data_IF_032561268469
#
_entry.id   IF_032561268469
#
_cell.length_a   1.000
_cell.length_b   1.000
_cell.length_c   1.000
_cell.angle_alpha   90.00
_cell.angle_beta   90.00
_cell.angle_gamma   90.00
#
_symmetry.space_group_name_H-M   'P 1'
#
loop_
_entity.id
_entity.type
_entity.pdbx_description
1 polymer ?
#
# COMPACT_ATOMS: atom_id res chain seq x y z
N UNK A 1 -22.50 -8.37 10.90
CA UNK A 1 -21.39 -9.35 9.93
C UNK A 1 -20.27 -8.28 10.90
N UNK A 2 -19.38 -9.25 11.37
CA UNK A 2 -18.23 -9.06 12.03
C UNK A 2 -17.00 -8.72 11.00
N UNK A 3 -16.08 -7.63 11.03
CA UNK A 3 -15.26 -7.46 10.28
C UNK A 3 -13.48 -8.35 11.34
N UNK A 4 -13.03 -8.58 10.41
CA UNK A 4 -11.38 -9.10 10.74
C UNK A 4 -10.66 -7.95 10.17
N UNK A 5 -10.13 -7.49 10.88
CA UNK A 5 -9.14 -6.47 11.16
C UNK A 5 -7.97 -7.18 11.11
N UNK A 6 -6.78 -7.08 9.86
CA UNK A 6 -5.42 -7.14 10.31
C UNK A 6 -4.79 -6.03 9.78
N UNK A 7 -3.71 -5.85 10.86
CA UNK A 7 -2.60 -4.28 10.87
C UNK A 7 -1.20 -5.35 10.58
N UNK A 8 -0.56 -3.93 10.44
CA UNK A 8 0.99 -3.99 10.74
C UNK A 8 1.18 -3.32 12.08
N UNK A 9 2.02 -4.66 12.83
CA UNK A 9 1.92 -3.64 14.32
C UNK A 9 3.48 -2.94 14.13
N UNK A 10 3.51 -1.60 14.30
CA UNK A 10 4.72 -0.47 14.68
C UNK A 10 4.85 -0.78 16.27
N UNK A 11 5.99 -0.51 16.86
CA UNK A 11 6.09 -1.11 17.88
C UNK A 11 6.05 -0.03 19.15
N UNK A 12 5.36 1.07 18.63
CA UNK A 12 5.07 1.90 19.72
C UNK A 12 3.43 2.42 19.61
N UNK A 13 2.99 1.95 18.40
CA UNK A 13 1.62 2.36 17.38
C UNK A 13 0.18 2.53 18.44
N UNK A 14 -0.63 0.73 18.33
CA UNK A 14 -1.96 0.15 18.91
C UNK A 14 -2.07 -0.41 20.38
N UNK A 15 -2.31 0.42 21.33
CA UNK A 15 -2.43 -0.51 22.86
C UNK A 15 -3.49 -1.94 22.48
N UNK A 16 -3.10 -2.24 23.24
CA UNK A 16 -3.58 -3.92 23.55
C UNK A 16 -4.59 -3.81 23.87
N UNK A 17 -5.31 -2.59 24.55
CA UNK A 17 -6.91 -1.90 24.94
C UNK A 17 -7.57 -2.25 24.09
N UNK A 18 -7.01 -1.37 23.08
CA UNK A 18 -8.03 -1.06 21.22
C UNK A 18 -8.15 -2.55 21.02
N UNK A 19 -7.42 -3.59 20.50
CA UNK A 19 -7.36 -4.85 19.97
C UNK A 19 -8.46 -5.79 21.56
N UNK A 20 -8.35 -5.47 22.37
CA UNK A 20 -9.07 -6.16 23.78
C UNK A 20 -10.93 -5.41 22.74
N UNK A 21 -10.92 -4.48 23.01
CA UNK A 21 -12.52 -3.57 22.88
C UNK A 21 -12.92 -4.03 21.44
N UNK A 22 -12.22 -4.67 20.23
CA UNK A 22 -12.28 -5.50 19.06
C UNK A 22 -12.86 -6.78 19.39
N UNK A 23 -12.46 -7.10 20.09
CA UNK A 23 -12.35 -8.52 20.56
C UNK A 23 -13.74 -9.13 22.12
N UNK A 24 -14.04 -8.22 22.11
CA UNK A 24 -15.17 -7.92 23.29
C UNK A 24 -16.57 -7.21 22.32
N UNK A 25 -16.32 -6.97 21.31
CA UNK A 25 -17.29 -6.70 20.26
C UNK A 25 -17.72 -7.72 19.09
N UNK A 26 -16.72 -8.76 19.98
CA UNK A 26 -16.73 -10.03 18.63
C UNK A 26 -16.17 -10.06 17.63
N UNK A 27 -15.17 -8.95 16.94
CA UNK A 27 -14.24 -9.20 16.19
C UNK A 27 -13.27 -9.72 16.51
N UNK A 28 -12.71 -10.87 15.64
CA UNK A 28 -11.77 -11.84 15.88
C UNK A 28 -10.49 -10.68 14.87
N UNK A 29 -9.33 -10.89 16.42
CA UNK A 29 -8.35 -10.03 15.63
C UNK A 29 -7.05 -10.97 15.73
N UNK A 30 -6.36 -10.85 14.34
CA UNK A 30 -4.96 -11.80 14.37
C UNK A 30 -3.76 -10.56 14.01
N UNK A 31 -3.01 -10.90 15.47
CA UNK A 31 -1.46 -9.83 14.71
C UNK A 31 -0.56 -10.76 14.20
N UNK A 32 0.05 -10.24 13.19
CA UNK A 32 0.82 -10.70 12.46
C UNK A 32 2.33 -10.19 12.74
N UNK A 33 3.05 -11.82 12.56
CA UNK A 33 4.32 -11.33 13.05
C UNK A 33 4.96 -10.44 14.50
N UNK A 34 3.97 -11.10 15.65
CA UNK A 34 4.41 -10.28 16.81
C UNK A 34 5.45 -9.53 17.05
N UNK A 35 6.12 -8.73 17.31
CA UNK A 35 7.74 -8.13 17.79
C UNK A 35 7.81 -8.44 19.30
N UNK A 36 7.03 -8.92 19.93
CA UNK A 36 7.33 -10.07 21.03
C UNK A 36 8.13 -11.13 20.74
N UNK A 37 9.52 -11.66 20.83
CA UNK A 37 9.73 -12.76 20.58
C UNK A 37 9.23 -14.19 21.58
N UNK A 38 8.66 -13.58 22.75
CA UNK A 38 7.75 -14.38 23.93
C UNK A 38 6.63 -14.71 22.96
N UNK A 39 6.14 -14.49 21.88
CA UNK A 39 4.42 -14.54 21.68
C UNK A 39 5.22 -14.71 19.85
N UNK A 40 6.38 -15.01 19.71
CA UNK A 40 6.50 -15.33 18.17
C UNK A 40 6.24 -17.21 18.31
N UNK A 41 5.84 -17.10 16.60
CA UNK A 41 5.18 -18.46 16.09
C UNK A 41 6.24 -19.14 15.43
N UNK A 42 6.19 -20.68 15.15
CA UNK A 42 7.09 -21.03 13.94
C UNK A 42 7.23 -19.95 12.76
N UNK A 43 7.91 -19.79 12.31
CA UNK A 43 8.11 -18.79 11.32
C UNK A 43 8.60 -17.78 11.10
N UNK A 44 7.92 -16.66 12.35
CA UNK A 44 8.48 -15.52 12.67
C UNK A 44 10.01 -15.22 12.56
N UNK A 45 9.85 -14.05 11.61
CA UNK A 45 10.92 -13.29 11.09
C UNK A 45 10.92 -11.57 11.25
N UNK A 46 11.69 -11.37 12.39
CA UNK A 46 12.07 -9.99 12.86
C UNK A 46 11.45 -8.83 11.83
N UNK A 47 12.16 -9.00 11.04
CA UNK A 47 11.96 -7.70 9.55
C UNK A 47 10.43 -8.10 8.64
N UNK A 48 9.79 -9.20 8.50
CA UNK A 48 8.20 -9.37 7.95
C UNK A 48 7.21 -8.44 8.45
N UNK A 49 6.54 -8.11 7.47
CA UNK A 49 5.42 -7.02 7.84
C UNK A 49 4.13 -7.11 7.28
N UNK A 50 3.05 -7.28 7.28
CA UNK A 50 1.89 -6.77 6.36
C UNK A 50 1.71 -5.59 6.52
N UNK A 51 2.06 -5.15 5.72
CA UNK A 51 1.56 -3.59 5.15
C UNK A 51 0.42 -3.05 4.11
N UNK A 52 -0.42 -4.67 3.79
CA UNK A 52 -1.56 -4.42 3.15
C UNK A 52 -2.67 -3.55 4.03
N UNK A 53 -3.04 -2.44 3.26
CA UNK A 53 -4.43 -2.01 4.05
C UNK A 53 -5.45 -2.43 2.46
N UNK A 54 -6.37 -3.36 3.12
CA UNK A 54 -7.52 -4.60 2.75
C UNK A 54 -8.81 -4.25 3.30
N UNK A 55 -10.22 -3.80 2.60
CA UNK A 55 -11.20 -3.98 3.56
C UNK A 55 -11.73 -5.24 2.27
N UNK A 56 -12.29 -6.16 3.03
CA UNK A 56 -13.18 -7.08 2.31
C UNK A 56 -14.66 -6.49 2.58
N UNK A 57 -15.67 -6.21 2.18
CA UNK A 57 -17.11 -6.64 2.70
C UNK A 57 -17.70 -7.51 1.90
N UNK A 58 -18.23 -8.34 3.07
CA UNK A 58 -19.05 -9.57 2.18
C UNK A 58 -18.94 -10.45 1.14
N UNK A 59 -17.02 -10.13 0.79
CA UNK A 59 -16.98 -10.80 -0.75
C UNK A 59 -17.07 -10.18 -1.75
N UNK A 60 -18.05 -9.35 -1.50
CA UNK A 60 -18.18 -8.46 -2.72
C UNK A 60 -17.86 -7.39 -2.90
N UNK A 61 -16.85 -6.10 -2.15
CA UNK A 61 -16.86 -5.24 -2.73
C UNK A 61 -15.61 -5.03 -1.79
N UNK A 62 -14.21 -4.81 -2.63
CA UNK A 62 -12.75 -4.08 -1.87
C UNK A 62 -12.53 -2.82 -1.64
N UNK A 63 -11.90 -2.78 -1.11
CA UNK A 63 -11.30 -1.49 -0.68
C UNK A 63 -10.00 -1.49 -0.41
N UNK A 64 -8.87 -0.89 -0.95
CA UNK A 64 -7.65 -1.04 -1.00
C UNK A 64 -6.95 0.05 -1.28
N UNK A 65 -5.36 0.92 -0.46
CA UNK A 65 -4.79 1.76 -0.97
C UNK A 65 -4.15 1.57 0.28
N UNK A 66 -3.31 3.09 0.53
CA UNK A 66 -2.49 3.51 1.20
C UNK A 66 -2.98 3.82 3.12
N UNK A 67 -4.52 4.04 3.21
CA UNK A 67 -5.43 4.69 4.67
C UNK A 67 -5.08 3.57 5.06
N UNK A 68 -4.42 3.96 6.62
CA UNK A 68 -4.73 2.87 7.73
C UNK A 68 -5.62 3.36 8.72
N UNK A 69 -6.61 2.55 9.58
CA UNK A 69 -7.20 2.96 10.72
C UNK A 69 -6.33 3.46 11.49
N UNK A 70 -6.12 5.03 11.25
CA UNK A 70 -5.68 5.86 11.83
C UNK A 70 -6.19 7.37 12.09
N UNK A 71 -6.48 7.81 12.91
CA UNK A 71 -6.63 9.73 13.06
C UNK A 71 -6.34 10.45 12.57
N UNK A 72 -5.08 10.52 11.77
CA UNK A 72 -4.22 10.89 11.14
C UNK A 72 -5.16 11.23 9.83
N UNK A 73 -5.50 10.52 8.92
CA UNK A 73 -6.81 10.68 8.13
C UNK A 73 -8.59 11.34 8.27
N UNK A 74 -8.76 11.40 9.95
CA UNK A 74 -9.54 12.13 9.67
C UNK A 74 -9.54 13.78 9.97
N UNK A 75 -10.26 13.84 8.85
CA UNK A 75 -10.66 15.49 8.26
C UNK A 75 -11.06 15.32 6.91
N UNK A 76 -11.61 14.10 6.71
CA UNK A 76 -12.67 13.96 5.39
C UNK A 76 -12.02 14.18 4.31
N UNK A 77 -11.87 13.68 2.59
CA UNK A 77 -12.04 13.71 1.78
C UNK A 77 -13.15 15.20 1.06
N UNK A 78 -13.52 15.50 1.72
CA UNK A 78 -14.61 16.48 1.13
C UNK A 78 -13.94 17.69 1.00
N UNK A 79 -13.58 18.40 -0.11
CA UNK A 79 -13.61 19.79 0.07
C UNK A 79 -14.01 20.95 0.59
N UNK A 80 -14.87 20.74 1.74
CA UNK A 80 -15.36 21.89 2.61
C UNK A 80 -14.93 21.27 4.31
N UNK A 81 -14.28 20.52 4.56
CA UNK A 81 -13.62 20.40 5.83
C UNK A 81 -12.72 19.83 6.00
N UNK A 82 -11.21 21.12 5.56
CA UNK A 82 -9.83 20.88 6.23
C UNK A 82 -10.39 21.42 7.28
N UNK A 83 -10.70 20.88 7.91
CA UNK A 83 -10.60 21.37 9.83
C UNK A 83 -8.98 21.13 10.07
N UNK A 84 -8.17 22.25 10.40
CA UNK A 84 -6.66 21.66 11.08
C UNK A 84 -7.22 20.86 12.47
N UNK A 85 -6.35 19.22 12.59
CA UNK A 85 -5.98 19.04 13.50
C UNK A 85 -5.85 19.86 14.70
N UNK A 86 -6.31 19.43 15.75
CA UNK A 86 -6.19 19.92 17.25
C UNK A 86 -4.64 20.17 16.97
N UNK A 87 -3.41 19.84 16.58
CA UNK A 87 -2.06 19.96 16.27
C UNK A 87 -1.96 20.91 15.60
N UNK A 88 -2.55 21.65 15.43
CA UNK A 88 -2.78 22.71 13.96
C UNK A 88 -2.11 21.90 11.96
N UNK A 89 -2.25 20.32 12.62
CA UNK A 89 -1.60 19.67 11.09
C UNK A 89 -2.47 19.72 10.49
N UNK A 90 -2.54 19.33 9.11
CA UNK A 90 -3.56 18.93 7.42
C UNK A 90 -3.60 17.46 7.72
N UNK A 91 -4.82 16.84 7.23
CA UNK A 91 -4.57 15.15 7.28
C UNK A 91 -4.08 14.95 6.70
N UNK A 92 -3.56 13.66 6.52
CA UNK A 92 -2.59 12.93 5.75
C UNK A 92 -3.86 12.53 4.17
N UNK A 93 -3.06 12.97 3.12
CA UNK A 93 -3.58 12.62 1.73
C UNK A 93 -3.09 11.45 1.13
N UNK A 94 -4.31 10.58 0.59
CA UNK A 94 -4.03 9.33 0.61
C UNK A 94 -5.25 8.83 -0.83
N UNK A 95 -4.70 7.64 -1.62
CA UNK A 95 -5.66 7.28 -2.18
C UNK A 95 -5.57 5.68 -2.27
N UNK A 96 -7.18 5.30 -2.18
CA UNK A 96 -7.66 4.02 -2.01
C UNK A 96 -8.79 3.95 -2.98
N UNK A 97 -8.99 2.53 -3.59
CA UNK A 97 -9.66 1.99 -4.42
C UNK A 97 -10.82 1.49 -4.24
N UNK A 98 -12.12 1.36 -4.44
CA UNK A 98 -13.25 0.58 -4.19
C UNK A 98 -13.56 -0.31 -5.25
N UNK A 99 -13.47 -1.51 -5.36
CA UNK A 99 -13.26 -2.29 -6.52
C UNK A 99 -14.69 -3.38 -6.29
N UNK A 100 -15.32 -3.89 -6.99
CA UNK A 100 -16.28 -5.05 -7.44
C UNK A 100 -16.65 -5.58 -8.91
N UNK A 101 -16.55 -6.91 -8.54
CA UNK A 101 -16.88 -7.81 -9.23
C UNK A 101 -16.11 -8.62 -9.18
N UNK A 102 -15.47 -9.78 -10.11
CA UNK A 102 -15.08 -11.06 -10.10
C UNK A 102 -13.62 -11.20 -9.50
N UNK A 103 -13.13 -10.14 -9.43
CA UNK A 103 -11.66 -9.55 -9.32
C UNK A 103 -11.81 -9.81 -7.29
N UNK A 104 -12.57 -9.70 -6.43
CA UNK A 104 -12.58 -9.50 -5.53
C UNK A 104 -12.30 -10.91 -4.82
N UNK A 105 -13.14 -11.93 -5.76
CA UNK A 105 -12.16 -13.02 -5.03
C UNK A 105 -11.14 -13.51 -4.94
N UNK A 106 -10.13 -12.80 -5.61
CA UNK A 106 -8.58 -12.57 -5.42
C UNK A 106 -8.01 -11.93 -4.42
N UNK A 107 -8.49 -10.89 -4.07
CA UNK A 107 -8.04 -10.24 -3.02
C UNK A 107 -8.81 -11.08 -1.43
N UNK A 108 -9.86 -11.59 -1.52
CA UNK A 108 -10.68 -12.50 -0.41
C UNK A 108 -9.30 -13.52 -0.94
N UNK A 109 -8.90 -14.35 -1.09
CA UNK A 109 -8.05 -15.55 -1.37
C UNK A 109 -6.57 -15.10 -0.63
N UNK A 110 -6.21 -13.72 -0.99
CA UNK A 110 -4.84 -13.12 0.19
C UNK A 110 -5.05 -13.12 1.33
N UNK A 111 -6.36 -12.69 1.24
CA UNK A 111 -6.70 -12.64 2.97
C UNK A 111 -6.49 -13.86 3.76
N UNK A 112 -7.16 -14.42 3.26
CA UNK A 112 -7.46 -16.17 3.93
C UNK A 112 -6.29 -16.69 4.08
N UNK A 113 -5.88 -16.79 2.74
CA UNK A 113 -4.02 -17.58 2.80
C UNK A 113 -3.24 -17.08 3.75
N UNK A 114 -3.79 -15.32 4.43
CA UNK A 114 -2.72 -15.01 5.43
C UNK A 114 -3.09 -15.31 6.28
N UNK A 115 -4.39 -14.86 6.85
CA UNK A 115 -5.36 -15.40 7.85
C UNK A 115 -4.80 -17.29 8.20
N UNK A 116 -4.59 -17.60 7.28
CA UNK A 116 -4.30 -19.43 7.56
C UNK A 116 -3.12 -19.57 7.95
N UNK A 117 -2.00 -19.09 7.23
CA UNK A 117 -0.46 -18.90 7.63
C UNK A 117 -0.01 -18.32 8.72
N UNK A 118 -0.84 -17.34 9.08
CA UNK A 118 -0.84 -17.02 10.77
C UNK A 118 -0.97 -18.04 11.55
N UNK A 119 -1.86 -19.04 11.41
CA UNK A 119 -2.53 -20.22 12.34
C UNK A 119 -3.74 -19.13 13.35
N UNK A 120 -4.21 -18.12 12.37
CA UNK A 120 -5.54 -17.83 12.55
C UNK A 120 -6.67 -18.83 12.96
N UNK A 121 -7.67 -18.40 13.74
CA UNK A 121 -8.75 -19.57 14.34
C UNK A 121 -9.72 -19.60 13.23
N UNK A 122 -10.40 -21.10 13.45
CA UNK A 122 -11.16 -21.38 11.78
C UNK A 122 -11.96 -20.03 11.84
N UNK A 123 -12.26 -19.66 10.91
CA UNK A 123 -13.53 -18.80 10.41
C UNK A 123 -14.63 -19.68 10.60
N UNK A 124 -16.11 -19.35 10.71
CA UNK A 124 -16.83 -19.31 10.91
C UNK A 124 -17.58 -19.44 9.21
N UNK A 125 -18.16 -21.04 9.36
CA UNK A 125 -18.60 -21.24 7.77
C UNK A 125 -19.48 -19.93 7.16
N UNK A 126 -18.85 -19.20 5.67
CA UNK A 126 -19.84 -18.91 5.41
C UNK A 126 -19.66 -18.46 3.71
N UNK A 127 -20.25 -18.07 2.93
CA UNK A 127 -20.21 -18.02 1.35
C UNK A 127 -18.53 -16.81 1.48
N UNK A 128 -17.18 -16.83 1.47
CA UNK A 128 -16.42 -16.35 0.93
C UNK A 128 -16.39 -15.79 -0.31
N UNK A 129 -16.86 -16.76 -1.45
CA UNK A 129 -16.41 -16.50 -2.76
C UNK A 129 -18.15 -16.57 -3.77
N UNK A 130 -18.69 -15.35 -2.88
CA UNK A 130 -20.48 -15.45 -3.93
C UNK A 130 -19.93 -15.39 -5.48
N UNK A 131 -20.97 -16.03 -6.11
CA UNK A 131 -20.91 -15.73 -7.61
C UNK A 131 -21.09 -14.30 -7.84
N UNK A 132 -19.91 -13.12 -8.63
CA UNK A 132 -20.12 -11.49 -9.18
C UNK A 132 -20.12 -12.17 -10.67
N UNK A 133 -21.03 -10.42 -10.70
CA UNK A 133 -20.88 -10.01 -11.92
C UNK A 133 -19.43 -9.05 -12.66
N UNK A 134 -19.40 -9.52 -13.79
CA UNK A 134 -19.00 -8.27 -13.64
C UNK A 134 -19.44 -6.72 -13.54
N UNK A 135 -18.50 -5.60 -13.32
CA UNK A 135 -18.84 -4.18 -12.97
C UNK A 135 -17.75 -3.49 -13.71
N UNK A 136 -18.42 -2.52 -14.28
CA UNK A 136 -17.75 -1.35 -15.00
C UNK A 136 -16.98 -2.14 -16.66
N UNK A 137 -16.13 -1.34 -16.84
CA UNK A 137 -15.47 -1.76 -18.28
C UNK A 137 -14.10 -1.74 -18.23
N UNK A 138 -13.50 -2.23 -17.34
CA UNK A 138 -12.10 -2.07 -16.13
C UNK A 138 -11.78 -3.29 -16.41
N UNK A 139 -10.74 -3.45 -16.64
CA UNK A 139 -10.10 -5.05 -16.32
C UNK A 139 -8.90 -4.56 -15.27
N UNK A 140 -9.36 -5.30 -13.78
CA UNK A 140 -8.50 -5.04 -13.22
C UNK A 140 -7.55 -6.51 -12.31
N UNK A 141 -6.44 -6.35 -11.87
CA UNK A 141 -5.86 -7.08 -11.63
C UNK A 141 -5.79 -7.04 -10.16
N UNK A 142 -5.49 -8.28 -9.15
CA UNK A 142 -5.09 -8.42 -7.83
C UNK A 142 -3.61 -8.84 -7.59
N UNK A 143 -2.85 -8.17 -7.38
CA UNK A 143 -1.54 -8.49 -6.76
C UNK A 143 -0.92 -8.54 -5.88
N UNK A 144 -0.65 -9.82 -5.29
CA UNK A 144 0.12 -9.82 -3.61
C UNK A 144 1.38 -9.55 -4.17
N UNK A 145 2.42 -9.20 -3.04
CA UNK A 145 3.94 -10.02 -2.82
C UNK A 145 3.86 -10.47 -1.63
N UNK A 146 4.94 -11.10 -1.00
CA UNK A 146 5.50 -11.46 -0.08
C UNK A 146 6.68 -11.72 -0.16
N UNK A 147 7.49 -11.57 1.29
CA UNK A 147 8.72 -11.71 1.22
C UNK A 147 9.46 -13.18 1.19
N UNK A 148 8.68 -13.83 1.28
CA UNK A 148 8.56 -15.41 0.29
C UNK A 148 8.65 -15.98 -0.77
N UNK A 149 8.30 -15.18 -1.49
CA UNK A 149 8.17 -14.93 -3.27
C UNK A 149 9.27 -14.68 -3.54
N UNK A 150 9.86 -15.84 -4.53
CA UNK A 150 11.02 -15.50 -5.05
C UNK A 150 11.10 -14.08 -5.90
N UNK A 151 10.52 -13.29 -6.07
CA UNK A 151 10.79 -12.06 -6.27
C UNK A 151 8.96 -11.29 -5.97
N UNK A 152 9.25 -9.63 -5.82
CA UNK A 152 8.10 -9.61 -6.02
C UNK A 152 7.44 -9.22 -7.27
N UNK A 153 5.93 -10.00 -7.42
CA UNK A 153 5.17 -9.62 -8.79
C UNK A 153 4.98 -8.47 -8.59
N UNK A 154 4.60 -7.52 -7.72
CA UNK A 154 4.42 -6.01 -8.14
C UNK A 154 5.70 -5.07 -8.35
N UNK A 155 6.83 -5.55 -7.49
CA UNK A 155 7.88 -4.71 -8.65
C UNK A 155 8.17 -5.09 -10.09
N UNK A 156 8.23 -6.65 -10.05
CA UNK A 156 8.53 -6.99 -11.80
C UNK A 156 7.72 -5.95 -12.61
N UNK A 157 6.31 -6.13 -12.25
CA UNK A 157 4.88 -5.51 -12.87
C UNK A 157 5.14 -3.99 -12.96
N UNK A 158 5.89 -3.42 -12.45
CA UNK A 158 6.20 -1.83 -12.09
C UNK A 158 7.14 -1.13 -13.18
N UNK A 159 8.17 -2.13 -13.22
CA UNK A 159 9.41 -2.16 -13.96
C UNK A 159 9.34 -2.61 -15.59
N UNK A 160 8.28 -3.23 -15.55
CA UNK A 160 8.32 -3.70 -17.29
C UNK A 160 7.19 -2.28 -17.69
N UNK A 161 5.98 -2.17 -17.11
CA UNK A 161 5.13 -0.99 -17.13
C UNK A 161 6.19 0.27 -17.66
N UNK A 162 7.05 0.83 -16.35
CA UNK A 162 7.82 2.11 -16.95
C UNK A 162 8.89 1.37 -18.46
N UNK A 163 9.37 0.46 -18.30
CA UNK A 163 10.13 -0.04 -19.19
C UNK A 163 9.30 -0.39 -20.52
N UNK A 164 8.49 -0.03 -20.71
CA UNK A 164 7.40 -0.37 -22.23
C UNK A 164 6.57 1.32 -22.43
N UNK A 165 6.86 2.17 -21.29
CA UNK A 165 6.59 3.53 -21.37
C UNK A 165 6.66 4.13 -22.83
N UNK A 166 5.77 4.75 -23.30
CA UNK A 166 5.91 5.63 -24.94
C UNK A 166 6.03 7.02 -24.30
N UNK A 167 5.15 7.51 -23.87
CA UNK A 167 4.36 8.91 -23.22
C UNK A 167 4.51 9.60 -22.02
N UNK A 168 4.27 8.57 -20.89
CA UNK A 168 4.22 9.08 -20.31
C UNK A 168 4.17 8.61 -18.68
N UNK A 169 5.17 8.30 -17.73
CA UNK A 169 5.52 8.08 -16.55
C UNK A 169 5.17 8.93 -15.40
N UNK A 170 3.83 8.42 -14.02
CA UNK A 170 3.20 9.39 -13.43
C UNK A 170 3.80 8.44 -12.21
N UNK A 171 4.55 8.79 -11.10
CA UNK A 171 4.63 8.09 -9.52
C UNK A 171 4.15 9.17 -8.96
N UNK A 172 3.15 8.58 -7.73
CA UNK A 172 2.98 9.19 -6.43
C UNK A 172 3.53 8.65 -4.78
N UNK A 173 4.43 8.37 -4.06
CA UNK A 173 4.75 7.89 -3.21
C UNK A 173 5.08 8.45 -2.42
N UNK A 174 4.52 7.97 -0.91
CA UNK A 174 4.98 8.68 0.32
C UNK A 174 6.25 8.33 1.07
N UNK A 175 7.20 6.84 0.54
CA UNK A 175 8.65 6.81 1.03
C UNK A 175 8.86 6.42 -0.15
N UNK A 176 9.96 7.11 -0.92
CA UNK A 176 10.58 6.64 -2.51
C UNK A 176 12.04 6.80 -2.07
N UNK A 177 12.70 5.70 -2.20
CA UNK A 177 14.43 5.31 -1.86
C UNK A 177 14.23 4.70 -2.99
N UNK A 178 14.56 4.78 -4.32
CA UNK A 178 14.78 3.49 -5.57
C UNK A 178 15.89 3.18 -5.27
N UNK A 179 15.46 1.88 -5.97
CA UNK A 179 17.08 0.49 -5.73
C UNK A 179 17.42 1.38 -7.21
N UNK A 180 18.44 0.51 -7.46
CA UNK A 180 19.28 0.60 -8.81
C UNK A 180 18.64 0.15 -10.21
N UNK A 181 17.53 -0.59 -9.99
CA UNK A 181 16.85 -0.95 -11.32
C UNK A 181 16.13 -0.03 -11.15
N UNK A 182 14.92 0.34 -10.51
CA UNK A 182 13.80 1.41 -10.77
C UNK A 182 14.60 2.55 -11.06
N UNK A 183 15.69 3.15 -10.51
CA UNK A 183 16.50 4.38 -10.64
C UNK A 183 16.85 4.25 -12.11
N UNK A 184 17.17 2.89 -12.58
CA UNK A 184 17.67 2.88 -14.33
C UNK A 184 16.70 2.54 -14.78
N UNK A 185 15.38 2.47 -14.95
CA UNK A 185 14.51 2.32 -15.60
C UNK A 185 13.68 3.40 -15.52
N UNK A 186 13.33 4.64 -14.85
CA UNK A 186 12.76 5.64 -15.26
C UNK A 186 14.34 6.61 -15.58
N UNK A 187 15.29 7.15 -15.39
CA UNK A 187 16.18 7.52 -16.04
C UNK A 187 16.17 6.96 -17.88
N UNK A 188 16.49 5.61 -18.15
CA UNK A 188 15.90 5.16 -19.52
C UNK A 188 14.48 5.58 -20.08
N UNK A 189 13.19 5.73 -19.40
CA UNK A 189 12.44 5.90 -19.86
C UNK A 189 12.46 7.66 -20.82
N UNK A 190 12.73 8.63 -19.70
CA UNK A 190 13.36 9.85 -20.03
C UNK A 190 14.27 9.91 -20.54
N UNK A 191 15.24 9.25 -20.86
CA UNK A 191 16.61 9.36 -22.14
C UNK A 191 15.74 8.52 -23.66
N UNK A 192 14.52 8.09 -23.61
CA UNK A 192 13.65 7.89 -24.90
C UNK A 192 12.63 9.14 -25.16
N UNK A 193 12.62 10.03 -24.12
CA UNK A 193 11.44 11.13 -24.14
C UNK A 193 10.21 11.26 -23.43
N UNK A 194 10.05 10.01 -23.17
CA UNK A 194 9.07 9.82 -22.07
C UNK A 194 8.85 10.89 -21.14
N UNK A 195 7.64 11.29 -20.46
CA UNK A 195 7.35 12.90 -19.28
C UNK A 195 7.64 11.35 -18.27
N UNK A 196 8.42 11.47 -17.57
CA UNK A 196 8.67 10.95 -15.92
C UNK A 196 8.54 11.60 -15.19
N UNK A 197 7.54 12.22 -14.66
CA UNK A 197 6.94 12.83 -13.60
C UNK A 197 6.98 12.10 -11.72
N UNK A 198 7.22 12.44 -11.30
CA UNK A 198 7.37 12.03 -9.31
C UNK A 198 6.52 13.21 -8.94
N UNK A 199 5.70 12.85 -8.07
CA UNK A 199 5.09 13.36 -6.26
C UNK A 199 5.20 12.87 -5.89
N UNK A 200 6.21 13.54 -4.73
CA UNK A 200 6.67 13.21 -3.56
C UNK A 200 6.19 14.27 -2.30
N UNK A 201 6.39 12.98 -1.01
CA UNK A 201 6.62 14.38 -0.01
C UNK A 201 7.01 15.72 -0.08
N UNK A 202 6.71 16.96 0.40
CA UNK A 202 7.40 17.73 0.85
C UNK A 202 7.40 17.89 2.67
N UNK A 203 6.62 17.03 2.96
CA UNK A 203 6.91 17.18 4.88
C UNK A 203 6.53 15.54 4.89
N UNK A 204 7.45 14.95 5.75
CA UNK A 204 7.02 13.61 6.37
C UNK A 204 7.47 13.28 7.95
N UNK A 205 6.85 12.32 8.02
CA UNK A 205 7.05 11.21 9.40
C UNK A 205 8.16 10.93 9.84
N UNK A 206 9.01 10.59 8.78
CA UNK A 206 10.64 10.11 8.70
C UNK A 206 11.39 10.77 8.37
N UNK A 207 12.28 11.57 9.04
CA UNK A 207 13.47 12.56 8.36
C UNK A 207 14.82 11.76 7.72
N UNK A 208 14.62 10.23 8.16
CA UNK A 208 16.01 9.57 7.29
C UNK A 208 15.50 9.01 5.82
N UNK A 209 14.00 8.72 5.92
CA UNK A 209 13.58 8.52 4.76
C UNK A 209 13.75 9.45 3.77
N UNK A 210 13.14 10.64 4.33
CA UNK A 210 13.38 11.80 3.63
C UNK A 210 14.48 12.03 3.01
N UNK A 211 15.59 12.48 3.41
CA UNK A 211 16.55 12.82 3.20
C UNK A 211 17.60 11.84 2.14
N UNK A 212 17.41 10.58 2.91
CA UNK A 212 17.86 9.26 2.04
C UNK A 212 17.40 9.63 0.70
N UNK A 213 15.93 9.83 0.45
CA UNK A 213 15.14 9.58 -0.77
C UNK A 213 15.52 10.92 -2.00
N UNK A 214 16.06 12.38 -1.30
CA UNK A 214 16.64 13.14 -1.64
C UNK A 214 17.35 13.20 -2.16
N UNK A 215 18.48 12.51 -2.25
CA UNK A 215 19.90 12.12 -2.43
C UNK A 215 20.26 11.66 -3.56
N UNK A 216 18.49 11.21 -4.22
CA UNK A 216 18.34 10.49 -5.76
C UNK A 216 18.05 11.80 -6.34
N UNK A 217 17.25 12.98 -6.13
CA UNK A 217 16.95 13.99 -6.67
C UNK A 217 18.35 14.48 -7.79
N UNK A 218 19.12 14.96 -7.51
CA UNK A 218 19.59 15.88 -8.47
C UNK A 218 20.01 14.67 -9.36
N UNK A 219 20.16 13.46 -9.16
CA UNK A 219 20.69 12.18 -10.54
C UNK A 219 19.33 12.34 -11.03
N UNK A 220 18.02 12.28 -10.75
CA UNK A 220 16.79 12.39 -11.38
C UNK A 220 16.78 13.12 -12.15
N UNK A 221 16.86 14.62 -11.65
CA UNK A 221 16.73 15.91 -12.49
C UNK A 221 18.02 16.29 -13.73
N UNK A 222 18.98 15.67 -13.31
CA UNK A 222 19.94 15.66 -14.40
C UNK A 222 19.62 14.58 -15.56
N UNK A 223 19.12 13.43 -15.38
CA UNK A 223 18.45 12.80 -16.36
C UNK A 223 16.87 13.09 -16.88
N UNK A 224 16.38 13.99 -16.44
CA UNK A 224 15.18 14.30 -17.34
C UNK A 224 13.88 14.22 -16.63
N UNK A 225 14.00 13.28 -14.90
CA UNK A 225 12.73 13.41 -14.88
C UNK A 225 12.39 14.33 -13.80
N UNK A 226 11.19 14.88 -13.51
CA UNK A 226 10.50 15.83 -13.41
C UNK A 226 10.03 15.71 -11.85
N UNK A 227 10.45 15.97 -10.58
CA UNK A 227 10.02 15.91 -9.47
C UNK A 227 9.46 17.10 -8.71
N UNK A 228 7.98 16.94 -8.09
CA UNK A 228 7.16 17.82 -7.85
C UNK A 228 7.17 17.61 -5.89
N UNK A 229 7.36 18.17 -5.22
CA UNK A 229 7.21 18.17 -3.62
C UNK A 229 5.67 18.67 -3.00
N UNK A 230 5.11 17.20 -2.75
CA UNK A 230 3.72 18.24 -1.92
C UNK A 230 3.77 18.99 -0.74
N UNK A 231 3.53 19.73 0.01
CA UNK A 231 3.64 20.73 0.71
C UNK A 231 2.78 21.19 1.69
N UNK A 232 1.53 20.87 1.15
CA UNK A 232 0.17 21.48 2.43
C UNK A 232 -0.18 20.27 3.39
N UNK A 233 -0.17 18.91 2.69
CA UNK A 233 -0.12 18.44 3.64
C UNK A 233 0.77 16.91 3.84
N UNK A 234 1.12 16.03 4.65
CA UNK A 234 1.67 14.54 4.56
C UNK A 234 0.92 13.47 3.93
N UNK A 235 2.00 13.24 2.01
CA UNK A 235 1.32 12.67 1.56
C UNK A 235 1.78 10.85 1.57
N UNK A 236 0.43 10.30 1.61
CA UNK A 236 0.89 8.76 1.60
C UNK A 236 0.31 8.11 0.86
N UNK A 237 -0.43 8.43 -0.40
CA UNK A 237 -0.46 7.77 -1.82
C UNK A 237 0.81 6.62 -2.06
N UNK A 238 0.62 5.75 -2.86
CA UNK A 238 1.24 4.92 -3.44
C UNK A 238 0.70 4.79 -4.70
N UNK A 239 0.85 5.39 -5.80
CA UNK A 239 0.06 5.05 -7.27
C UNK A 239 1.41 5.30 -8.38
N UNK A 240 1.06 4.49 -9.37
CA UNK A 240 1.39 5.14 -10.56
C UNK A 240 0.36 4.78 -12.00
N UNK A 241 0.38 5.83 -12.64
CA UNK A 241 -0.04 6.10 -13.95
C UNK A 241 0.74 6.29 -15.02
N UNK A 242 0.31 4.42 -16.12
CA UNK A 242 1.73 4.98 -17.18
C UNK A 242 0.76 4.94 -18.68
N UNK A 243 1.22 6.02 -19.31
CA UNK A 243 0.28 6.17 -20.61
C UNK A 243 -1.09 6.65 -20.58
N UNK A 244 -1.80 6.63 -19.58
CA UNK A 244 -3.12 7.01 -19.48
C UNK A 244 -3.93 5.52 -19.15
N UNK A 245 -3.19 4.28 -19.67
CA UNK A 245 -3.61 2.68 -20.16
C UNK A 245 -3.61 1.67 -19.11
N UNK A 246 -2.41 1.89 -18.50
CA UNK A 246 -1.69 1.55 -16.95
C UNK A 246 -1.99 2.30 -15.74
N UNK A 247 -2.13 1.32 -14.72
CA UNK A 247 -2.31 2.13 -13.20
C UNK A 247 -2.09 0.97 -12.65
N UNK A 248 -1.12 1.47 -11.55
CA UNK A 248 -1.69 0.75 -9.89
C UNK A 248 -1.86 2.10 -8.86
N UNK A 249 -2.64 1.02 -7.93
CA UNK A 249 -2.77 2.01 -6.53
C UNK A 249 -3.10 0.17 -5.59
N UNK A 250 -2.37 0.95 -4.41
CA UNK A 250 -2.35 -0.27 -3.36
C UNK A 250 -1.09 0.38 -2.46
N UNK A 251 -0.77 -1.01 -1.73
CA UNK A 251 0.50 -0.73 -0.45
C UNK A 251 1.67 -0.21 -0.65
N UNK A 252 1.66 -0.55 -1.57
CA UNK A 252 4.04 -0.75 -1.73
C UNK A 252 4.20 0.70 -1.89
N UNK A 253 5.30 0.71 -0.98
CA UNK A 253 6.25 2.14 -1.29
C UNK A 253 7.37 1.65 -2.17
N UNK A 254 7.99 2.94 -3.01
CA UNK A 254 9.14 2.38 -3.94
C UNK A 254 9.96 2.72 -3.07
N UNK A 255 10.68 0.95 -2.18
CA UNK A 255 11.41 1.32 -1.23
C UNK A 255 11.93 -0.70 -1.33
N UNK A 256 12.94 -0.70 -0.90
CA UNK A 256 13.65 -2.24 -0.70
C UNK A 256 12.37 -3.10 0.59
N UNK A 257 12.18 -1.89 1.20
CA UNK A 257 11.35 -2.74 2.58
C UNK A 257 10.01 -3.16 1.92
N UNK A 258 9.42 -2.78 1.36
CA UNK A 258 8.21 -2.38 0.46
C UNK A 258 8.26 -4.15 -0.36
N UNK A 259 9.65 -4.05 -1.03
CA UNK A 259 9.87 -5.09 -2.30
C UNK A 259 10.19 -6.35 -1.67
N UNK A 260 11.27 -6.15 -0.55
CA UNK A 260 11.50 -7.87 -0.28
C UNK A 260 10.94 -8.07 1.35
N UNK A 261 10.43 -7.11 2.02
CA UNK A 261 10.51 -7.49 3.46
C UNK A 261 9.04 -7.37 3.94
N UNK A 262 7.88 -6.65 3.16
CA UNK A 262 6.70 -6.50 3.67
C UNK A 262 5.86 -7.41 2.70
N UNK A 263 4.72 -8.03 2.89
CA UNK A 263 3.65 -8.31 2.64
C UNK A 263 2.78 -6.78 2.23
N UNK A 264 2.67 -6.80 0.92
CA UNK A 264 2.00 -6.07 0.12
C UNK A 264 1.06 -6.55 -0.71
N UNK A 265 -0.06 -5.53 -1.32
CA UNK A 265 -0.86 -5.78 -2.08
C UNK A 265 -1.44 -4.57 -3.19
N UNK A 266 -1.05 -4.82 -4.26
CA UNK A 266 -1.69 -3.47 -5.43
C UNK A 266 -3.06 -4.30 -6.57
N UNK A 267 -3.91 -3.02 -6.98
CA UNK A 267 -4.63 -3.49 -8.09
C UNK A 267 -3.80 -2.55 -8.93
#
# INVERSE_FOLDING_TARGET
DKFVAQGANMPLGTPEEFFQRLRDSGIRTLQFNPVNPATAKAGWELNQRDHRKLLIVDGRTVFLGGINISSVYSGGSSRRASKARPDGEQPWRDTDLQIEGPVVAEFQKLFLATWLAQKGEPLAPRNFFPTLQARGKEVVRAIGSSPDDEFSLIYVTLLSAIGSAETEVWLTNAYFIPDPQLLAALKAAAARGVDVRLVLPGRTDSALVFHAGRSYYDQMLQDGVIIFERRDALMHSKTAVIDGVWSTVGSTNFDWRSFLHNQEVNA
#
